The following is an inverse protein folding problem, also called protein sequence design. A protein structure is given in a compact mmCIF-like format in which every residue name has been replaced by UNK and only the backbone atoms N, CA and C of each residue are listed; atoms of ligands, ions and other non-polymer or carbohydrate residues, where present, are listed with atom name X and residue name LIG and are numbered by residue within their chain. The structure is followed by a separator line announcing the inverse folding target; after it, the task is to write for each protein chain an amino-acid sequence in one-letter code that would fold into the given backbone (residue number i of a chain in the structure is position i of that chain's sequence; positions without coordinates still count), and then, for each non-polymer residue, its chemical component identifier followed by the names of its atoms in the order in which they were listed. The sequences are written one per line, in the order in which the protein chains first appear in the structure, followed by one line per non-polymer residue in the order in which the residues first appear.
data_IF_887817444776
#
_entry.id   IF_887817444776
#
_cell.length_a   1.000
_cell.length_b   1.000
_cell.length_c   1.000
_cell.angle_alpha   90.00
_cell.angle_beta   90.00
_cell.angle_gamma   90.00
#
_symmetry.space_group_name_H-M   'P 1'
#
loop_
_entity.id
_entity.type
_entity.pdbx_description
1 polymer ?
#
# COMPACT_ATOMS: atom_id res chain seq x y z
N UNK A 1 -61.33 -17.14 18.57
CA UNK A 1 -61.25 -15.87 18.75
C UNK A 1 -60.50 -15.47 19.95
N UNK A 2 -59.37 -14.78 20.09
CA UNK A 2 -58.72 -14.11 19.16
C UNK A 2 -57.42 -13.90 19.64
N UNK A 3 -56.76 -13.68 18.01
CA UNK A 3 -55.41 -13.21 17.76
C UNK A 3 -54.25 -12.63 19.31
N UNK A 4 -52.90 -13.28 18.98
CA UNK A 4 -52.30 -12.79 19.82
C UNK A 4 -51.16 -11.73 19.09
N UNK A 5 -50.59 -10.30 19.36
CA UNK A 5 -49.79 -9.66 18.59
C UNK A 5 -48.83 -9.53 19.57
N UNK A 6 -47.58 -9.12 19.55
CA UNK A 6 -45.85 -9.17 20.14
C UNK A 6 -45.99 -7.45 20.01
N UNK A 7 -44.91 -7.09 21.17
CA UNK A 7 -44.66 -5.94 21.16
C UNK A 7 -43.79 -5.11 20.24
N UNK A 8 -44.25 -3.60 20.25
CA UNK A 8 -43.60 -2.40 19.46
C UNK A 8 -41.76 -2.52 19.96
N UNK A 9 -41.15 -3.64 20.31
CA UNK A 9 -39.74 -3.15 19.90
C UNK A 9 -39.22 -2.35 18.73
N UNK A 10 -39.09 -1.23 18.51
CA UNK A 10 -38.43 -0.81 17.34
C UNK A 10 -36.78 -1.62 17.37
N UNK A 11 -37.13 -2.33 16.13
CA UNK A 11 -35.79 -2.63 15.47
C UNK A 11 -35.09 -1.55 14.80
N UNK A 12 -34.14 -0.55 15.42
CA UNK A 12 -33.26 -0.17 14.65
C UNK A 12 -32.76 -0.90 13.64
N UNK A 13 -33.04 -0.93 12.72
CA UNK A 13 -31.64 -1.67 11.44
C UNK A 13 -30.62 -0.95 11.53
N UNK A 14 -29.49 -1.21 12.15
CA UNK A 14 -28.01 -0.46 11.91
C UNK A 14 -27.87 -1.32 10.67
N UNK A 15 -28.54 -0.40 9.62
CA UNK A 15 -27.18 -0.83 8.24
C UNK A 15 -25.58 -0.47 8.39
N UNK A 16 -25.36 -1.73 8.86
CA UNK A 16 -23.94 -1.46 8.76
C UNK A 16 -22.93 -1.60 7.24
N UNK A 17 -22.15 -0.16 7.36
CA UNK A 17 -21.46 0.23 6.72
C UNK A 17 -20.75 -0.95 6.50
N UNK A 18 -20.50 -1.75 5.47
CA UNK A 18 -19.64 -3.06 5.91
C UNK A 18 -17.85 -2.01 5.58
N UNK A 19 -17.23 -1.66 6.95
CA UNK A 19 -16.13 -0.71 7.03
C UNK A 19 -15.35 -1.72 6.35
N UNK A 20 -14.45 -1.21 4.96
CA UNK A 20 -13.33 -1.47 4.29
C UNK A 20 -12.14 -1.94 5.01
N UNK A 21 -12.65 -2.83 5.63
CA UNK A 21 -11.37 -3.82 6.50
C UNK A 21 -11.32 -4.64 6.13
N UNK A 22 -9.60 -5.06 6.22
CA UNK A 22 -8.87 -6.74 5.51
C UNK A 22 -9.50 -7.68 6.69
N UNK A 23 -9.48 -8.48 5.52
CA UNK A 23 -10.07 -9.42 6.35
C UNK A 23 -8.96 -10.13 7.38
N UNK A 24 -9.44 -10.74 8.01
CA UNK A 24 -8.14 -11.71 9.33
C UNK A 24 -7.44 -12.64 8.26
N UNK A 25 -6.15 -12.34 8.95
CA UNK A 25 -5.15 -12.34 8.35
C UNK A 25 -4.44 -11.56 7.97
N UNK A 26 -5.11 -10.72 7.34
CA UNK A 26 -4.51 -9.62 6.23
C UNK A 26 -4.16 -8.80 6.76
N UNK A 27 -2.86 -8.20 6.68
CA UNK A 27 -2.45 -6.76 7.31
C UNK A 27 -2.65 -5.44 6.75
N UNK A 28 -3.54 -4.27 7.02
CA UNK A 28 -3.82 -3.72 6.02
C UNK A 28 -2.37 -2.46 5.49
N UNK A 29 -2.82 -2.35 4.84
CA UNK A 29 -1.75 -0.76 4.16
C UNK A 29 -2.37 0.42 3.76
N UNK A 30 -2.46 1.59 4.28
CA UNK A 30 -3.41 2.65 4.18
C UNK A 30 -3.24 3.00 2.84
N UNK A 31 -1.68 3.47 2.37
CA UNK A 31 -1.32 4.47 1.70
C UNK A 31 -2.05 4.14 -0.05
N UNK A 32 -1.78 2.35 -0.42
CA UNK A 32 -2.58 1.92 -1.77
C UNK A 32 -4.07 1.08 -1.23
N UNK A 33 -4.41 1.55 0.09
CA UNK A 33 -5.99 1.09 0.52
C UNK A 33 -5.70 -0.43 -0.28
N UNK A 34 -5.04 -1.44 0.31
CA UNK A 34 -4.32 -2.70 0.03
C UNK A 34 -4.41 -3.48 1.78
N UNK A 35 -4.84 -4.41 1.14
CA UNK A 35 -4.28 -5.37 2.44
C UNK A 35 -3.37 -6.65 1.78
N UNK A 36 -2.33 -6.81 2.46
CA UNK A 36 -0.85 -7.80 2.55
C UNK A 36 -1.16 -9.06 3.62
N UNK A 37 -0.99 -10.23 2.95
CA UNK A 37 -0.93 -11.26 3.70
C UNK A 37 0.55 -12.25 3.64
N UNK A 38 1.15 -12.57 4.44
CA UNK A 38 2.40 -13.43 4.34
C UNK A 38 1.84 -14.88 4.44
N UNK A 39 1.90 -15.92 3.20
CA UNK A 39 1.94 -17.44 2.99
C UNK A 39 3.35 -18.06 3.62
N UNK A 40 3.02 -18.83 4.14
CA UNK A 40 4.28 -19.28 5.02
C UNK A 40 5.00 -20.59 4.28
N UNK A 41 3.91 -21.13 3.69
CA UNK A 41 4.31 -22.40 2.40
C UNK A 41 5.38 -22.12 1.64
N UNK A 42 5.97 -22.85 1.44
CA UNK A 42 7.24 -23.18 0.08
C UNK A 42 6.49 -23.63 -0.67
N UNK A 43 6.45 -22.96 -2.19
CA UNK A 43 5.33 -23.06 -3.19
C UNK A 43 6.47 -22.47 -4.15
N UNK A 44 6.10 -23.22 -5.61
CA UNK A 44 6.88 -22.65 -6.65
C UNK A 44 6.05 -21.33 -7.11
N UNK A 45 6.27 -20.59 -7.78
CA UNK A 45 5.62 -19.14 -8.22
C UNK A 45 4.23 -19.44 -8.61
N UNK A 46 4.12 -20.51 -9.73
CA UNK A 46 2.83 -20.20 -10.14
C UNK A 46 1.75 -21.05 -8.97
N UNK A 47 2.10 -21.76 -8.09
CA UNK A 47 1.39 -22.48 -7.23
C UNK A 47 1.27 -21.19 -5.78
N UNK A 48 2.33 -20.47 -5.85
CA UNK A 48 2.05 -19.20 -5.27
C UNK A 48 0.58 -18.40 -5.56
N UNK A 49 1.19 -17.77 -6.46
CA UNK A 49 -0.01 -16.71 -7.28
C UNK A 49 -1.16 -17.74 -7.58
N UNK A 50 -1.89 -19.18 -7.73
CA UNK A 50 -2.91 -19.55 -7.42
C UNK A 50 -3.10 -19.33 -6.43
N UNK A 51 -2.30 -19.64 -5.18
CA UNK A 51 -3.22 -19.54 -3.54
C UNK A 51 -3.48 -18.35 -3.50
N UNK A 52 -2.56 -17.18 -3.89
CA UNK A 52 -3.24 -15.68 -3.84
C UNK A 52 -4.66 -15.25 -4.00
N UNK A 53 -4.59 -15.70 -4.98
CA UNK A 53 -5.71 -15.89 -6.16
C UNK A 53 -7.26 -16.47 -5.77
N UNK A 54 -6.47 -17.39 -5.22
CA UNK A 54 -7.78 -18.05 -3.93
C UNK A 54 -8.55 -17.36 -2.38
N UNK A 55 -7.44 -16.71 -2.16
CA UNK A 55 -7.65 -15.77 -1.26
C UNK A 55 -8.01 -14.16 -1.77
N UNK A 56 -8.73 -14.26 -3.11
CA UNK A 56 -8.97 -13.02 -3.74
C UNK A 56 -7.77 -12.09 -3.67
N UNK A 57 -6.73 -12.15 -4.20
CA UNK A 57 -5.35 -11.64 -4.26
C UNK A 57 -4.71 -11.43 -4.99
N UNK A 58 -4.03 -11.45 -5.64
CA UNK A 58 -2.52 -11.72 -6.51
C UNK A 58 -1.50 -11.90 -5.18
N UNK A 59 -0.24 -12.76 -6.02
CA UNK A 59 0.87 -11.88 -5.26
C UNK A 59 1.30 -10.85 -5.64
N UNK A 60 2.32 -10.22 -4.33
CA UNK A 60 2.32 -8.84 -4.34
C UNK A 60 2.69 -8.08 -4.97
N UNK A 61 2.26 -7.32 -5.49
CA UNK A 61 2.54 -6.07 -6.59
C UNK A 61 3.36 -4.96 -5.49
N UNK A 62 4.23 -3.88 -5.80
CA UNK A 62 5.17 -2.96 -4.68
C UNK A 62 5.40 -2.04 -5.21
N UNK A 63 4.44 -0.53 -5.10
CA UNK A 63 3.99 0.21 -5.88
C UNK A 63 4.51 1.43 -6.12
N UNK A 64 5.45 1.68 -4.25
CA UNK A 64 6.10 2.46 -3.98
C UNK A 64 7.24 2.22 -2.62
N UNK A 65 7.90 3.10 -2.63
CA UNK A 65 9.30 2.67 -1.54
C UNK A 65 8.54 2.31 -0.26
N UNK A 66 7.37 2.90 0.23
CA UNK A 66 7.13 2.57 1.68
C UNK A 66 6.15 1.31 1.59
N UNK A 67 5.82 0.82 0.29
CA UNK A 67 4.88 -0.22 0.44
C UNK A 67 5.79 -1.62 0.14
N UNK A 68 7.02 -1.25 -0.02
CA UNK A 68 8.59 -1.94 0.18
C UNK A 68 8.77 -2.48 1.53
N UNK A 69 9.17 -1.35 2.27
CA UNK A 69 9.79 -1.27 3.55
C UNK A 69 8.31 -1.81 4.37
N UNK A 70 7.09 -1.46 4.13
CA UNK A 70 5.89 -2.42 5.27
C UNK A 70 6.00 -4.16 4.70
N UNK A 71 6.07 -4.36 3.36
CA UNK A 71 5.89 -5.30 2.87
C UNK A 71 7.35 -6.49 3.21
N UNK A 72 8.80 -5.74 3.60
CA UNK A 72 9.38 -6.38 4.40
C UNK A 72 9.56 -6.69 5.43
N UNK A 73 8.75 -5.70 6.39
CA UNK A 73 8.65 -5.62 7.87
C UNK A 73 7.73 -6.88 8.12
N UNK A 74 6.93 -6.74 7.34
CA UNK A 74 5.68 -7.79 7.96
C UNK A 74 5.79 -9.18 7.35
N UNK A 75 7.12 -9.07 6.06
CA UNK A 75 7.23 -10.96 5.43
C UNK A 75 8.50 -11.31 6.79
N UNK A 76 9.26 -10.25 7.40
CA UNK A 76 10.19 -10.41 8.24
C UNK A 76 9.71 -10.72 9.62
N UNK A 77 8.55 -10.32 9.96
CA UNK A 77 7.53 -10.40 11.10
C UNK A 77 7.36 -12.19 11.26
N UNK A 78 6.79 -12.73 10.45
CA UNK A 78 6.12 -13.66 9.96
C UNK A 78 7.32 -15.05 10.59
N UNK A 79 8.54 -14.98 10.66
CA UNK A 79 9.80 -15.98 10.95
C UNK A 79 9.91 -16.93 10.43
N UNK A 80 9.83 -16.66 8.60
CA UNK A 80 9.97 -17.89 8.03
C UNK A 80 10.94 -18.76 7.73
N UNK A 81 10.83 -19.94 7.75
CA UNK A 81 12.02 -20.94 7.58
C UNK A 81 13.65 -20.55 6.83
N UNK A 82 12.84 -20.04 5.39
CA UNK A 82 13.34 -19.74 4.31
C UNK A 82 13.41 -17.77 4.61
N UNK A 83 14.53 -16.76 4.45
CA UNK A 83 14.38 -16.01 4.58
C UNK A 83 14.19 -14.96 3.36
N UNK A 84 12.84 -15.65 2.28
CA UNK A 84 12.58 -15.29 1.48
C UNK A 84 11.16 -15.12 0.66
N UNK A 85 10.93 -14.40 0.33
CA UNK A 85 9.44 -14.68 -0.24
C UNK A 85 8.80 -14.25 -1.65
N UNK A 86 8.08 -14.86 -2.39
CA UNK A 86 8.10 -14.49 -3.69
C UNK A 86 6.61 -13.55 -4.00
N UNK A 87 7.32 -12.69 -5.03
CA UNK A 87 6.27 -11.09 -5.32
C UNK A 87 5.58 -11.71 -6.68
N UNK A 88 4.80 -10.48 -7.01
CA UNK A 88 4.62 -10.58 -7.90
C UNK A 88 5.45 -10.08 -9.19
N UNK A 89 4.82 -10.65 -10.69
CA UNK A 89 6.20 -10.37 -11.48
C UNK A 89 6.11 -9.33 -12.52
N UNK A 90 6.90 -8.90 -12.85
CA UNK A 90 6.94 -7.76 -13.69
C UNK A 90 7.16 -7.90 -15.28
N UNK A 91 5.89 -7.72 -15.75
CA UNK A 91 5.13 -8.15 -16.95
C UNK A 91 5.95 -6.69 -17.97
N UNK A 92 6.17 -5.67 -17.91
CA UNK A 92 6.02 -5.07 -18.89
C UNK A 92 6.95 -3.22 -18.06
N UNK A 93 8.02 -2.76 -18.60
CA UNK A 93 8.57 -1.51 -18.57
C UNK A 93 7.44 -0.52 -19.27
N UNK A 94 7.06 0.70 -18.19
CA UNK A 94 5.83 1.61 -19.45
C UNK A 94 7.16 2.48 -19.76
N UNK A 95 6.39 3.40 -20.37
CA UNK A 95 7.23 4.34 -21.08
C UNK A 95 7.60 5.68 -19.78
N UNK A 96 7.06 6.04 -18.87
CA UNK A 96 7.54 6.51 -17.69
C UNK A 96 8.78 5.81 -16.67
N UNK A 97 8.88 4.77 -17.12
CA UNK A 97 10.15 4.32 -16.26
C UNK A 97 9.53 3.62 -15.15
N UNK A 98 8.53 3.16 -14.84
CA UNK A 98 7.74 2.43 -14.15
C UNK A 98 7.40 0.88 -14.16
N UNK A 99 7.51 0.05 -12.80
CA UNK A 99 6.96 -1.13 -13.58
C UNK A 99 5.58 -1.42 -13.75
N UNK A 100 5.19 -2.30 -14.44
CA UNK A 100 3.96 -3.04 -14.74
C UNK A 100 4.26 -4.23 -13.98
N UNK A 101 2.89 -4.44 -13.31
CA UNK A 101 2.74 -6.39 -12.45
C UNK A 101 1.95 -7.27 -13.03
N UNK A 102 1.89 -8.60 -12.72
CA UNK A 102 1.00 -9.68 -13.36
C UNK A 102 -0.11 -9.17 -12.89
N UNK A 103 -0.69 -8.55 -11.64
CA UNK A 103 -2.13 -8.38 -11.10
C UNK A 103 -2.61 -6.86 -11.78
N UNK A 104 -1.90 -6.21 -12.78
CA UNK A 104 -2.20 -5.15 -13.61
C UNK A 104 -1.86 -3.76 -12.82
N UNK A 105 -1.47 -3.75 -11.64
CA UNK A 105 -1.01 -2.53 -10.87
C UNK A 105 0.55 -2.29 -11.95
N UNK A 106 0.50 -0.48 -11.41
CA UNK A 106 1.46 0.02 -12.36
C UNK A 106 1.96 0.91 -11.29
N UNK A 107 3.44 0.92 -10.70
CA UNK A 107 3.99 1.64 -9.66
C UNK A 107 5.27 0.93 -9.65
N UNK A 108 5.93 1.69 -8.49
CA UNK A 108 7.75 1.86 -8.32
C UNK A 108 8.49 1.83 -9.66
N UNK A 109 9.82 2.81 -9.36
CA UNK A 109 10.25 3.44 -10.88
C UNK A 109 11.63 1.78 -11.08
N UNK A 110 12.23 2.18 -11.93
CA UNK A 110 13.41 1.32 -12.31
C UNK A 110 14.44 1.01 -11.52
N UNK A 111 14.30 2.36 -10.92
CA UNK A 111 15.51 2.73 -9.68
C UNK A 111 15.66 1.69 -8.45
N UNK A 112 14.00 0.99 -8.69
CA UNK A 112 14.00 0.21 -6.96
C UNK A 112 14.63 -1.01 -7.06
N UNK A 113 15.38 -1.64 -8.36
CA UNK A 113 16.10 -2.46 -8.35
C UNK A 113 17.62 -1.81 -8.27
N UNK A 114 18.41 -2.60 -7.32
CA UNK A 114 20.07 -2.64 -6.81
C UNK A 114 20.33 -2.95 -8.37
N UNK A 115 19.99 -4.18 -9.23
CA UNK A 115 21.08 -4.56 -10.32
C UNK A 115 19.69 -4.64 -11.42
N UNK A 116 19.67 -4.25 -12.24
CA UNK A 116 18.46 -4.19 -13.80
C UNK A 116 18.02 -5.60 -13.77
N UNK A 117 16.90 -5.72 -14.40
CA UNK A 117 16.23 -7.16 -14.49
C UNK A 117 16.74 -7.69 -15.58
N UNK A 118 17.03 -9.21 -15.99
CA UNK A 118 18.16 -9.33 -16.77
C UNK A 118 16.84 -10.10 -18.24
N UNK A 119 15.76 -9.85 -17.57
CA UNK A 119 14.73 -10.10 -18.89
C UNK A 119 14.49 -11.41 -18.94
N UNK A 120 14.64 -12.27 -18.47
CA UNK A 120 14.44 -13.62 -18.45
C UNK A 120 13.78 -14.04 -18.07
N UNK A 121 12.70 -15.17 -18.26
CA UNK A 121 11.42 -15.61 -17.56
C UNK A 121 11.35 -15.89 -16.41
N UNK A 122 12.04 -15.23 -14.99
CA UNK A 122 12.03 -15.25 -13.98
C UNK A 122 11.46 -14.79 -13.22
N UNK A 123 10.81 -14.97 -11.77
CA UNK A 123 10.29 -14.53 -11.06
C UNK A 123 10.94 -14.14 -9.87
N UNK A 124 9.67 -12.73 -9.03
CA UNK A 124 10.90 -11.81 -8.73
C UNK A 124 10.95 -12.87 -7.01
N UNK A 125 11.57 -12.26 -5.93
CA UNK A 125 11.48 -12.25 -4.44
C UNK A 125 11.94 -11.51 -3.68
N UNK A 126 11.52 -11.11 -2.47
CA UNK A 126 12.04 -9.99 -1.79
C UNK A 126 13.29 -11.31 -0.57
N UNK A 127 14.24 -10.67 -0.65
CA UNK A 127 14.89 -11.29 0.18
C UNK A 127 14.83 -10.78 2.02
N UNK A 128 15.02 -11.19 3.03
CA UNK A 128 14.63 -11.00 4.47
C UNK A 128 16.13 -10.84 5.73
N UNK A 129 16.95 -11.60 4.89
CA UNK A 129 18.16 -11.48 6.24
C UNK A 129 19.70 -11.64 5.59
N UNK A 130 19.86 -11.16 4.27
CA UNK A 130 21.04 -11.00 3.76
C UNK A 130 21.70 -9.61 3.92
N UNK A 131 22.93 -9.58 3.62
CA UNK A 131 23.81 -8.45 3.28
C UNK A 131 23.79 -6.98 2.38
N UNK A 132 22.25 -7.36 1.99
CA UNK A 132 21.42 -6.25 1.33
C UNK A 132 20.57 -5.35 2.12
N UNK A 133 20.22 -4.17 1.57
CA UNK A 133 19.85 -3.60 2.22
C UNK A 133 18.13 -4.36 1.93
N UNK A 134 17.37 -3.56 3.78
CA UNK A 134 16.45 -4.49 3.69
C UNK A 134 15.40 -4.10 2.61
N UNK A 135 14.72 -5.69 2.22
CA UNK A 135 13.67 -5.54 1.18
C UNK A 135 14.25 -4.96 -0.22
N UNK A 136 15.49 -5.67 -0.61
CA UNK A 136 16.10 -5.57 -2.10
C UNK A 136 15.24 -6.79 -2.14
N UNK A 137 15.06 -6.87 -3.85
CA UNK A 137 14.68 -7.94 -4.50
C UNK A 137 15.20 -8.60 -5.37
N UNK A 138 14.91 -9.62 -5.71
CA UNK A 138 16.37 -10.58 -7.00
C UNK A 138 15.43 -11.14 -7.76
N UNK A 139 15.42 -11.24 -9.06
CA UNK A 139 15.41 -12.60 -9.80
C UNK A 139 15.61 -14.35 -9.36
N UNK A 140 14.47 -14.55 -10.03
CA UNK A 140 14.77 -16.58 -9.61
C UNK A 140 14.11 -17.49 -10.26
N UNK A 141 14.62 -18.97 -10.36
CA UNK A 141 13.87 -19.50 -11.67
C UNK A 141 12.10 -19.64 -11.08
N UNK A 142 11.31 -19.55 -11.41
CA UNK A 142 10.07 -19.98 -11.29
C UNK A 142 9.59 -20.94 -10.85
N UNK A 143 10.20 -22.23 -11.28
CA UNK A 143 10.36 -23.58 -11.19
C UNK A 143 11.00 -24.47 -10.11
N UNK A 144 11.76 -23.26 -9.21
CA UNK A 144 12.20 -23.79 -8.34
C UNK A 144 11.55 -24.66 -7.34
N UNK A 145 12.43 -25.53 -7.33
CA UNK A 145 11.46 -27.02 -6.80
C UNK A 145 11.08 -27.17 -5.68
N UNK A 146 11.97 -26.10 -4.30
CA UNK A 146 12.39 -26.01 -3.16
C UNK A 146 10.86 -25.20 -2.85
N UNK A 147 10.67 -24.01 -3.72
CA UNK A 147 9.80 -22.81 -3.61
C UNK A 147 10.05 -21.87 -2.55
N UNK A 148 9.23 -20.72 -2.32
CA UNK A 148 9.79 -20.17 -1.54
C UNK A 148 7.92 -19.92 -0.87
N UNK A 149 8.30 -19.10 0.44
CA UNK A 149 7.22 -18.28 1.06
C UNK A 149 6.73 -17.13 0.29
N UNK A 150 5.39 -16.69 0.09
CA UNK A 150 5.14 -15.80 -1.05
C UNK A 150 4.42 -14.34 -0.05
N UNK A 151 4.14 -13.39 -0.67
CA UNK A 151 3.31 -12.09 0.06
C UNK A 151 2.46 -11.84 -1.05
N UNK A 152 0.81 -12.02 -0.65
CA UNK A 152 -0.16 -11.80 -1.31
C UNK A 152 -0.33 -10.32 -1.04
N UNK A 153 -1.27 -10.05 -2.14
CA UNK A 153 -1.90 -8.49 -2.09
C UNK A 153 -3.06 -8.27 -2.83
N UNK A 154 -4.42 -7.78 -2.03
CA UNK A 154 -5.26 -7.40 -2.57
C UNK A 154 -5.83 -5.93 -2.64
N UNK A 155 -6.48 -4.93 -3.37
CA UNK A 155 -7.18 -3.63 -3.34
C UNK A 155 -7.94 -3.61 -2.90
N UNK A 156 -8.89 -2.54 -1.87
CA UNK A 156 -10.44 -2.63 -1.29
C UNK A 156 -10.78 -2.38 -2.94
N UNK A 157 -11.88 -2.77 -3.36
CA UNK A 157 -13.02 -2.60 -4.55
C UNK A 157 -14.16 -1.83 -3.16
N UNK A 158 -13.66 -0.02 -3.27
CA UNK A 158 -14.79 0.46 -2.75
C UNK A 158 -15.88 0.04 -3.47
N UNK A 159 -17.06 -1.06 -2.98
CA UNK A 159 -18.17 -1.28 -3.38
C UNK A 159 -19.25 -0.29 -3.48
N UNK A 160 -18.88 1.06 -2.67
CA UNK A 160 -19.98 2.46 -2.90
C UNK A 160 -19.49 3.05 -3.64
N UNK A 161 -20.03 3.55 -5.00
CA UNK A 161 -19.92 4.66 -5.54
C UNK A 161 -21.08 5.47 -4.94
N UNK A 162 -20.69 6.14 -3.83
CA UNK A 162 -20.92 6.97 -3.41
C UNK A 162 -20.94 8.56 -3.93
N UNK A 163 -22.29 9.06 -4.04
CA UNK A 163 -22.12 10.30 -4.72
C UNK A 163 -21.30 11.32 -4.21
N UNK A 164 -20.16 12.13 -4.61
CA UNK A 164 -19.36 13.02 -4.24
C UNK A 164 -19.89 13.87 -3.15
N UNK A 165 -19.02 14.03 -1.94
CA UNK A 165 -19.43 14.94 -1.40
C UNK A 165 -19.59 16.15 -1.51
N UNK A 166 -20.58 17.13 -1.28
CA UNK A 166 -20.11 18.63 -1.47
C UNK A 166 -19.58 19.07 -0.79
N UNK A 167 -18.32 20.77 -1.18
CA UNK A 167 -17.29 20.76 -0.24
C UNK A 167 -17.68 21.25 1.03
N UNK A 168 -18.92 21.42 1.28
CA UNK A 168 -19.46 22.02 2.71
C UNK A 168 -19.46 21.31 3.43
N UNK A 169 -19.68 19.72 3.74
CA UNK A 169 -19.79 18.53 4.56
C UNK A 169 -18.44 17.93 5.21
N UNK A 170 -17.12 18.27 4.42
CA UNK A 170 -16.34 17.69 4.82
C UNK A 170 -15.32 18.08 5.82
N UNK A 171 -15.87 19.72 6.57
CA UNK A 171 -15.10 20.65 7.54
C UNK A 171 -15.40 20.04 9.13
N UNK A 172 -16.77 19.52 8.56
CA UNK A 172 -17.72 19.05 10.56
C UNK A 172 -17.49 17.93 10.77
N UNK A 173 -17.20 16.41 10.09
CA UNK A 173 -16.95 15.59 10.10
C UNK A 173 -15.72 15.38 10.91
N UNK A 174 -14.74 15.81 10.53
CA UNK A 174 -13.32 15.99 10.64
C UNK A 174 -13.08 16.08 12.41
N UNK A 175 -13.61 16.99 12.65
CA UNK A 175 -13.51 18.30 13.78
C UNK A 175 -14.17 16.69 15.19
N UNK A 176 -15.32 16.16 14.65
CA UNK A 176 -15.60 15.82 15.78
C UNK A 176 -14.95 13.82 16.00
N UNK A 177 -14.06 13.25 15.47
CA UNK A 177 -13.63 12.31 15.30
C UNK A 177 -12.23 11.50 16.51
N UNK A 178 -11.89 12.78 15.96
CA UNK A 178 -10.12 13.30 16.66
C UNK A 178 -10.23 14.41 17.22
N UNK A 179 -10.02 14.42 18.64
CA UNK A 179 -9.32 15.51 19.58
C UNK A 179 -7.80 15.73 19.14
N UNK A 180 -7.72 17.17 18.51
CA UNK A 180 -5.88 17.36 18.31
C UNK A 180 -5.98 17.07 16.74
N UNK A 181 -6.65 17.01 15.93
CA UNK A 181 -6.16 17.09 14.59
C UNK A 181 -5.56 18.55 14.03
N UNK A 182 -4.00 18.56 13.95
CA UNK A 182 -3.54 19.66 13.51
C UNK A 182 -3.73 20.07 12.23
N UNK A 183 -3.88 21.09 11.63
CA UNK A 183 -4.49 21.75 10.39
C UNK A 183 -2.97 21.21 9.64
N UNK A 184 -3.04 19.94 8.61
CA UNK A 184 -1.76 19.87 7.91
C UNK A 184 -2.04 21.33 7.03
N UNK A 185 -0.72 22.36 7.07
CA UNK A 185 -0.69 23.63 6.21
C UNK A 185 -0.03 23.44 5.09
N UNK A 186 -0.45 23.75 3.81
CA UNK A 186 0.35 23.68 2.17
C UNK A 186 1.62 24.58 2.75
N UNK A 187 2.03 24.14 2.64
CA UNK A 187 3.61 24.80 2.28
C UNK A 187 4.38 24.13 1.28
N UNK A 188 5.62 25.44 0.75
CA UNK A 188 6.43 25.74 -0.53
C UNK A 188 7.70 25.61 -0.25
N UNK A 189 8.58 24.42 -1.03
CA UNK A 189 9.73 23.96 -0.83
C UNK A 189 10.64 25.05 -1.15
N UNK A 190 10.45 26.01 -2.09
CA UNK A 190 11.30 27.29 -2.73
C UNK A 190 10.72 28.55 -2.57
N UNK A 191 11.18 29.74 -2.39
CA UNK A 191 10.81 31.00 -2.16
C UNK A 191 10.44 31.50 -2.94
N UNK A 192 9.29 31.51 -3.86
CA UNK A 192 8.76 32.48 -4.70
C UNK A 192 7.21 32.95 -4.95
N UNK A 193 6.18 31.53 -4.78
CA UNK A 193 5.10 31.88 -5.43
C UNK A 193 4.20 33.09 -3.98
N UNK A 194 3.16 33.12 -4.29
CA UNK A 194 2.50 34.57 -3.10
C UNK A 194 1.24 33.15 -2.29
N UNK A 195 1.11 32.28 -3.06
CA UNK A 195 -0.32 31.54 -2.41
C UNK A 195 0.38 30.29 -1.50
N UNK A 196 1.17 30.69 -0.72
CA UNK A 196 1.99 29.59 -0.24
C UNK A 196 2.30 30.11 1.45
N UNK A 197 2.72 29.22 2.29
CA UNK A 197 3.16 29.83 3.39
C UNK A 197 4.51 29.31 4.27
N UNK A 198 5.07 29.68 4.84
CA UNK A 198 6.05 28.74 5.17
C UNK A 198 5.41 27.88 6.29
N UNK A 199 5.86 26.99 7.09
CA UNK A 199 5.67 25.63 7.87
C UNK A 199 5.84 26.65 9.22
N UNK A 200 5.09 25.99 10.41
CA UNK A 200 5.16 27.04 11.80
C UNK A 200 6.73 26.52 12.13
N UNK A 201 7.10 27.30 13.35
CA UNK A 201 8.22 26.71 13.76
C UNK A 201 7.40 25.14 14.77
N UNK A 202 9.07 24.36 14.44
CA UNK A 202 9.21 22.67 14.94
C UNK A 202 8.33 22.28 13.70
N UNK A 203 8.11 22.77 12.84
CA UNK A 203 7.99 21.78 11.59
C UNK A 203 8.39 22.20 10.32
N UNK A 204 9.09 21.04 8.87
CA UNK A 204 9.53 20.97 7.68
C UNK A 204 8.38 20.46 7.01
N UNK A 205 8.82 21.29 5.93
CA UNK A 205 7.79 21.40 4.27
C UNK A 205 8.41 19.87 3.52
N UNK A 206 7.75 19.03 3.40
CA UNK A 206 7.65 17.88 2.54
C UNK A 206 7.21 17.81 1.47
N UNK A 207 8.16 17.91 0.01
CA UNK A 207 6.95 17.93 -1.11
C UNK A 207 6.03 16.81 -1.17
N UNK A 208 5.11 17.27 -1.75
CA UNK A 208 3.65 16.42 -2.32
C UNK A 208 4.45 14.93 -3.07
N UNK A 209 5.32 15.50 -3.73
CA UNK A 209 6.43 14.15 -4.60
C UNK A 209 7.53 14.07 -4.37
N UNK A 210 7.60 13.05 -3.58
CA UNK A 210 9.12 12.31 -2.76
C UNK A 210 10.45 12.41 -3.95
N UNK A 211 10.08 12.06 -5.07
CA UNK A 211 11.60 12.32 -6.15
C UNK A 211 11.59 13.47 -6.03
N UNK A 212 11.30 14.72 -5.43
CA UNK A 212 11.62 16.03 -5.26
C UNK A 212 12.64 16.39 -4.91
N UNK A 213 13.11 15.46 -3.49
CA UNK A 213 14.02 15.48 -3.33
C UNK A 213 15.79 15.45 -3.70
N UNK A 214 15.39 14.86 -5.02
CA UNK A 214 16.77 14.55 -5.64
C UNK A 214 16.48 14.98 -7.20
N UNK A 215 15.43 15.62 -7.55
CA UNK A 215 14.93 16.20 -8.40
C UNK A 215 14.41 17.45 -8.66
N UNK A 216 15.03 18.62 -10.16
CA UNK A 216 13.44 20.05 -9.75
C UNK A 216 12.13 19.27 -10.19
N UNK A 217 11.55 19.94 -9.47
CA UNK A 217 9.86 19.77 -10.17
C UNK A 217 9.09 21.18 -10.15
N UNK A 218 8.37 20.90 -10.85
CA UNK A 218 7.84 22.34 -11.58
C UNK A 218 6.74 22.90 -10.27
N UNK A 219 6.35 22.06 -9.46
CA UNK A 219 5.00 22.62 -8.45
C UNK A 219 5.86 22.99 -6.95
N UNK A 220 7.14 22.58 -6.78
CA UNK A 220 7.06 23.14 -5.53
C UNK A 220 6.25 23.34 -3.89
N UNK A 221 5.12 22.46 -4.11
CA UNK A 221 4.53 22.12 -3.24
C UNK A 221 4.55 21.28 -1.84
N UNK A 222 4.11 20.93 -1.22
CA UNK A 222 4.06 20.50 0.27
C UNK A 222 3.39 20.80 1.18
N UNK A 223 3.49 19.60 2.42
CA UNK A 223 3.15 19.83 3.33
C UNK A 223 3.63 20.04 4.81
N UNK A 224 3.25 20.50 5.71
CA UNK A 224 3.65 20.42 6.96
C UNK A 224 3.56 19.55 8.02
N UNK A 225 5.16 19.21 8.16
CA UNK A 225 4.72 17.86 9.18
C UNK A 225 6.26 18.22 9.84
N UNK A 226 5.37 17.95 11.39
CA UNK A 226 6.41 17.94 13.18
C UNK A 226 7.53 17.76 12.60
N UNK A 227 8.47 17.97 13.02
CA UNK A 227 10.14 17.75 13.10
C UNK A 227 9.96 16.06 13.94
N UNK A 228 11.14 15.13 13.06
CA UNK A 228 11.02 14.24 14.34
C UNK A 228 11.72 14.67 15.46
N UNK A 229 10.97 13.83 16.71
CA UNK A 229 11.89 14.06 18.21
C UNK A 229 13.66 13.54 18.05
#
# INVERSE_FOLDING_TARGET
MKNALIPWFLLAISSGMAAEECARNWTRYERTKSCLMVLPQRLRWAEAEQMCVKFGGHLASITDEYENVFAFDLAKSANLTVQTVWLGKIVEFTKSGAYKWNDGEVGRNADGFREPPSGNDLCLTMWLDFDRPDGSWNEWDCGYATGYSALCKKSYKSTVRAPAPTPGQMLQQIKAVVPGVHEANRCCVGSSNASCQRCPLRQRCIPDDLDCWTKACDNNLGWCIPLPP
#
